data_IF_685246857365
#
_entry.id   IF_685246857365
#
_cell.length_a   1.000
_cell.length_b   1.000
_cell.length_c   1.000
_cell.angle_alpha   90.00
_cell.angle_beta   90.00
_cell.angle_gamma   90.00
#
_symmetry.space_group_name_H-M   'P 1'
#
loop_
_entity.id
_entity.type
_entity.pdbx_description
1 polymer ?
#
# COMPACT_ATOMS: atom_id res chain seq x y z
N UNK A 1 9.10 1.89 2.81
CA UNK A 1 10.27 1.06 2.85
C UNK A 1 10.37 0.96 1.20
N UNK A 2 11.54 0.94 0.37
CA UNK A 2 11.65 0.16 -0.99
C UNK A 2 12.90 -0.53 -1.37
N UNK A 3 13.03 -1.08 -1.90
CA UNK A 3 13.73 -2.04 -2.77
C UNK A 3 13.99 -2.43 -4.19
N UNK A 4 14.91 -2.56 -4.56
CA UNK A 4 14.98 -2.50 -6.17
C UNK A 4 14.44 -3.92 -6.91
N UNK A 5 14.30 -4.88 -6.11
CA UNK A 5 14.50 -6.46 -6.07
C UNK A 5 13.64 -7.55 -5.26
N UNK A 6 12.99 -8.24 -5.02
CA UNK A 6 12.40 -9.21 -4.32
C UNK A 6 13.57 -9.53 -2.87
N UNK A 7 14.45 -9.71 -2.97
CA UNK A 7 15.45 -10.00 -1.84
C UNK A 7 15.26 -9.48 -0.62
N UNK A 8 14.73 -7.85 -0.66
CA UNK A 8 14.13 -7.60 0.97
C UNK A 8 15.09 -7.03 2.08
N UNK A 9 16.31 -6.28 1.20
CA UNK A 9 17.33 -5.92 1.62
C UNK A 9 16.88 -4.58 2.41
N UNK A 10 16.26 -3.84 2.24
CA UNK A 10 15.49 -3.18 3.56
C UNK A 10 14.52 -3.46 4.25
N UNK A 11 14.57 -4.32 4.30
CA UNK A 11 13.46 -5.19 4.75
C UNK A 11 11.42 -4.73 4.39
N UNK A 12 11.08 -4.27 3.25
CA UNK A 12 9.83 -3.79 2.73
C UNK A 12 8.73 -4.96 3.03
N UNK A 13 8.79 -5.85 3.87
CA UNK A 13 7.75 -6.68 3.87
C UNK A 13 7.33 -6.06 5.40
N UNK A 14 7.95 -5.48 5.69
CA UNK A 14 7.17 -4.77 7.39
C UNK A 14 7.12 -3.40 7.75
N UNK A 15 6.90 -3.12 6.53
CA UNK A 15 6.58 -1.58 6.11
C UNK A 15 5.26 -1.73 6.37
N UNK A 16 4.51 -0.22 6.56
CA UNK A 16 3.08 -0.27 6.94
C UNK A 16 3.00 0.16 4.77
N UNK A 17 3.51 0.61 4.34
CA UNK A 17 4.01 0.93 3.14
C UNK A 17 5.06 0.59 2.20
N UNK A 18 5.39 -0.81 1.64
CA UNK A 18 6.54 -1.10 0.79
C UNK A 18 5.98 -0.50 -0.31
N UNK A 19 7.31 -0.85 -1.25
CA UNK A 19 7.71 -0.65 -2.87
C UNK A 19 8.94 -1.75 -3.00
N UNK A 20 8.19 -2.83 -3.96
CA UNK A 20 9.19 -4.17 -4.11
C UNK A 20 9.41 -3.91 -5.73
N UNK A 21 11.03 -3.41 -6.26
CA UNK A 21 11.00 -3.93 -7.76
C UNK A 21 10.44 -4.86 -8.41
N UNK A 22 9.68 -4.87 -9.57
CA UNK A 22 9.81 -6.02 -9.91
C UNK A 22 9.53 -6.39 -11.70
N UNK A 23 10.44 -4.83 -11.94
CA UNK A 23 10.24 -4.74 -13.54
C UNK A 23 10.82 -2.93 -14.01
N UNK A 24 11.07 -2.72 -14.76
CA UNK A 24 11.62 -1.10 -15.32
C UNK A 24 10.39 -0.72 -15.00
N UNK A 25 10.89 0.89 -14.12
CA UNK A 25 9.79 1.41 -13.78
C UNK A 25 8.53 0.83 -13.23
N UNK A 26 8.76 -0.36 -12.62
CA UNK A 26 7.27 -0.93 -11.96
C UNK A 26 7.57 -1.35 -10.39
N UNK A 27 6.58 -1.28 -9.54
CA UNK A 27 7.31 -2.43 -8.11
C UNK A 27 6.19 -2.76 -7.79
N UNK A 28 5.62 -3.94 -6.99
CA UNK A 28 4.71 -4.45 -6.09
C UNK A 28 4.33 -3.16 -5.02
N UNK A 29 3.06 -3.42 -4.55
CA UNK A 29 2.95 -2.66 -3.58
C UNK A 29 2.21 -3.60 -2.18
N UNK A 30 3.18 -3.46 -1.87
CA UNK A 30 2.78 -4.13 -0.04
C UNK A 30 2.68 -3.39 0.93
N UNK A 31 0.93 -3.47 1.63
CA UNK A 31 0.83 -3.30 2.95
C UNK A 31 0.26 -3.65 3.67
N UNK A 32 0.60 -3.76 4.97
CA UNK A 32 0.10 -4.56 6.51
C UNK A 32 0.38 -4.67 6.94
N UNK A 33 2.31 -4.23 7.18
CA UNK A 33 3.03 -4.06 8.39
C UNK A 33 2.94 -2.73 9.29
N UNK A 34 3.28 -3.04 10.53
CA UNK A 34 2.86 -1.80 11.44
C UNK A 34 4.11 -0.98 11.64
N UNK A 35 3.80 0.37 12.50
CA UNK A 35 4.79 1.02 13.29
C UNK A 35 6.02 0.37 13.99
N UNK A 36 5.12 -0.53 15.11
CA UNK A 36 6.20 -1.45 15.88
C UNK A 36 6.95 -2.63 14.91
N UNK A 37 6.60 -2.75 14.20
CA UNK A 37 7.16 -4.00 12.90
C UNK A 37 6.78 -4.93 13.77
N UNK A 38 5.53 -5.49 13.62
CA UNK A 38 4.57 -6.35 14.81
C UNK A 38 4.39 -7.64 13.75
N UNK A 39 3.84 -6.72 12.57
CA UNK A 39 2.60 -7.54 11.33
C UNK A 39 3.61 -7.95 10.26
N UNK A 40 3.34 -8.69 9.30
CA UNK A 40 4.22 -8.99 7.65
C UNK A 40 3.15 -8.65 7.16
N UNK A 41 3.38 -7.26 6.15
CA UNK A 41 3.25 -7.13 5.12
C UNK A 41 2.43 -7.74 4.23
N UNK A 42 1.71 -7.86 3.24
CA UNK A 42 0.81 -8.81 1.84
C UNK A 42 1.23 -8.08 0.61
N UNK A 43 1.09 -8.55 -0.21
CA UNK A 43 1.53 -7.53 -1.56
C UNK A 43 -0.18 -7.26 -1.58
N UNK A 44 0.15 -6.06 -2.14
CA UNK A 44 -1.97 -5.41 -3.08
C UNK A 44 -1.52 -5.14 -3.96
N UNK A 45 -0.85 -4.69 -4.30
CA UNK A 45 -0.89 -4.90 -6.22
C UNK A 45 0.46 -4.98 -6.60
N UNK A 46 0.66 -5.60 -7.67
CA UNK A 46 1.80 -6.16 -8.95
C UNK A 46 1.51 -4.99 -9.77
N UNK A 47 3.27 -5.14 -10.48
CA UNK A 47 3.50 -4.28 -11.65
C UNK A 47 2.82 -2.57 -11.73
N UNK A 48 3.05 -2.12 -10.66
CA UNK A 48 2.41 -1.03 -10.49
C UNK A 48 3.28 0.17 -11.22
N UNK A 49 3.18 1.15 -11.93
CA UNK A 49 3.86 1.72 -12.98
C UNK A 49 4.64 2.91 -12.01
N UNK A 50 5.94 3.55 -11.91
CA UNK A 50 5.33 4.95 -11.40
C UNK A 50 4.43 5.87 -11.38
N UNK A 51 4.58 5.67 -12.60
CA UNK A 51 3.23 7.01 -12.97
C UNK A 51 2.14 6.94 -12.66
N UNK A 52 1.51 5.70 -11.97
CA UNK A 52 0.19 5.18 -11.24
C UNK A 52 0.26 5.35 -10.00
N UNK A 53 1.32 5.81 -9.56
CA UNK A 53 1.59 5.61 -7.94
C UNK A 53 0.31 6.65 -7.24
N UNK A 54 0.47 7.68 -7.83
CA UNK A 54 -0.64 8.74 -7.08
C UNK A 54 -2.16 8.34 -7.47
N UNK A 55 -2.42 8.19 -8.37
CA UNK A 55 -4.00 7.30 -8.54
C UNK A 55 -3.84 5.58 -7.28
N UNK A 56 -2.89 5.31 -6.99
CA UNK A 56 -2.91 3.81 -6.07
C UNK A 56 -2.65 4.78 -4.61
N UNK A 57 -2.05 5.46 -4.23
CA UNK A 57 -1.63 6.16 -2.80
C UNK A 57 -2.90 7.13 -2.53
N UNK A 58 -3.89 7.99 -3.80
CA UNK A 58 -4.23 9.10 -2.88
C UNK A 58 -5.33 8.70 -2.44
N UNK A 59 -6.14 7.63 -2.99
CA UNK A 59 -7.25 7.01 -2.66
C UNK A 59 -7.18 6.45 -1.49
N UNK A 60 -6.27 5.83 -1.32
CA UNK A 60 -5.71 4.88 -0.01
C UNK A 60 -5.52 5.79 1.39
N UNK A 61 -4.92 6.69 1.18
CA UNK A 61 -4.72 8.06 2.14
C UNK A 61 -5.93 8.51 2.48
N UNK A 62 -6.48 9.05 1.62
CA UNK A 62 -7.79 9.86 1.62
C UNK A 62 -9.07 8.60 2.44
N UNK A 63 -9.05 7.36 2.05
CA UNK A 63 -9.61 6.83 2.94
C UNK A 63 -9.42 6.30 4.35
N UNK A 64 -8.07 6.41 4.48
CA UNK A 64 -7.42 6.04 6.09
C UNK A 64 -7.79 7.73 6.76
N UNK A 65 -7.93 8.78 6.16
CA UNK A 65 -7.71 9.67 6.93
C UNK A 65 -9.29 10.10 7.32
N UNK A 66 -10.34 9.19 6.34
CA UNK A 66 -11.61 9.69 6.82
C UNK A 66 -11.55 8.90 7.65
N UNK A 67 -11.49 7.37 7.66
CA UNK A 67 -12.45 5.92 7.95
C UNK A 67 -11.29 5.49 9.30
N UNK A 68 -10.02 6.05 9.88
CA UNK A 68 -9.42 5.81 10.86
C UNK A 68 -9.85 5.52 12.35
N UNK A 69 -9.90 4.93 13.30
CA UNK A 69 -10.21 5.45 14.37
C UNK A 69 -8.85 6.45 14.99
N UNK A 70 -9.21 6.66 16.36
CA UNK A 70 -8.18 7.66 16.94
C UNK A 70 -6.71 6.74 17.76
N UNK A 71 -6.23 6.96 17.00
CA UNK A 71 -4.43 7.28 16.92
C UNK A 71 -3.94 5.70 16.24
N UNK A 72 -5.21 5.37 15.51
CA UNK A 72 -4.67 4.32 14.28
C UNK A 72 -3.61 4.60 13.44
N UNK A 73 -2.97 3.53 13.20
CA UNK A 73 -1.60 3.65 12.04
C UNK A 73 -2.43 3.44 10.73
N UNK A 74 -1.36 3.69 9.69
CA UNK A 74 -1.61 3.17 8.22
C UNK A 74 -2.02 1.57 8.07
N UNK A 75 -1.32 1.15 8.89
CA UNK A 75 -0.76 -0.63 8.95
C UNK A 75 -1.76 -0.88 9.52
N UNK A 76 -2.27 -0.32 10.37
CA UNK A 76 -3.38 -1.32 11.17
C UNK A 76 -4.69 -1.15 10.58
N UNK A 77 -4.66 0.29 10.46
CA UNK A 77 -6.01 0.27 9.46
C UNK A 77 -6.12 -0.24 8.14
N UNK A 78 -4.91 -0.67 7.26
CA UNK A 78 -5.16 -1.28 6.48
C UNK A 78 -5.57 -2.98 6.86
N UNK A 79 -4.51 -3.46 7.85
CA UNK A 79 -5.14 -4.91 8.48
C UNK A 79 -6.52 -4.81 9.03
N UNK A 80 -7.09 -3.85 9.13
CA UNK A 80 -8.74 -4.20 9.76
C UNK A 80 -9.63 -3.77 8.85
N UNK A 81 -9.23 -2.80 8.05
CA UNK A 81 -10.15 -2.95 6.53
C UNK A 81 -10.31 -4.15 5.65
N UNK A 82 -8.95 -4.55 5.41
CA UNK A 82 -8.97 -5.71 4.62
C UNK A 82 -8.64 -5.46 2.94
N UNK A 83 -7.98 -6.03 2.54
CA UNK A 83 -7.61 -5.44 0.75
C UNK A 83 -8.82 -5.90 -0.01
N UNK A 84 -9.80 -6.56 0.06
CA UNK A 84 -10.90 -6.26 -1.02
C UNK A 84 -11.27 -4.99 -0.90
N UNK A 85 -11.58 -4.34 0.13
CA UNK A 85 -12.34 -2.94 0.22
C UNK A 85 -11.33 -1.42 -0.15
N UNK A 86 -10.23 -2.15 0.26
CA UNK A 86 -9.21 -1.26 -0.28
C UNK A 86 -9.10 -1.23 -1.72
N UNK A 87 -9.12 -2.45 -2.44
CA UNK A 87 -8.70 -2.43 -3.77
C UNK A 87 -10.20 -1.48 -4.46
N UNK A 88 -11.33 -1.93 -4.06
CA UNK A 88 -12.53 -1.00 -4.27
C UNK A 88 -13.05 0.54 -4.51
N UNK A 89 -11.86 1.02 -2.93
CA UNK A 89 -11.79 2.56 -3.01
C UNK A 89 -10.80 2.67 -4.03
N UNK A 90 -9.55 2.32 -4.23
CA UNK A 90 -8.60 2.60 -5.43
C UNK A 90 -9.22 2.47 -7.16
N UNK A 91 -10.51 1.24 -7.21
CA UNK A 91 -10.95 1.32 -8.27
C UNK A 91 -11.95 2.35 -8.83
N UNK A 92 -12.56 2.90 -7.91
CA UNK A 92 -13.66 3.55 -7.59
C UNK A 92 -12.96 5.20 -7.88
N UNK A 93 -11.93 5.51 -6.99
CA UNK A 93 -11.27 6.65 -7.55
C UNK A 93 -11.03 6.48 -9.03
N UNK A 94 -10.57 6.04 -9.57
CA UNK A 94 -9.67 6.03 -11.00
C UNK A 94 -10.98 6.05 -12.14
N UNK A 95 -12.50 5.76 -11.53
CA UNK A 95 -13.29 5.84 -12.36
C UNK A 95 -14.41 7.59 -12.22
N UNK A 96 -13.74 7.95 -10.93
CA UNK A 96 -14.07 9.72 -10.32
C UNK A 96 -12.77 10.58 -11.41
N UNK A 97 -12.16 9.76 -12.15
CA UNK A 97 -11.14 10.78 -12.85
C UNK A 97 -11.26 11.10 -14.08
N UNK A 98 -12.18 10.16 -14.82
CA UNK A 98 -12.80 9.88 -16.21
C UNK A 98 -14.13 10.76 -16.57
#
# INVERSE_FOLDING_TARGET
>A
RITGCPNGCARPYMAELGFVGDGPNSYQIWLGGTPNQSTLAKCFMNKVKIQKFESVLEPLFNDWKVNRKTEESFGEFTNRIGFEKLLEVVEQWDSSKN
#
